data_IF_710458531301
#
_entry.id   IF_710458531301
#
_cell.length_a   1.000
_cell.length_b   1.000
_cell.length_c   1.000
_cell.angle_alpha   90.00
_cell.angle_beta   90.00
_cell.angle_gamma   90.00
#
_symmetry.space_group_name_H-M   'P 1'
#
loop_
_entity.id
_entity.type
_entity.pdbx_description
1 polymer ?
#
# COMPACT_ATOMS: atom_id res chain seq x y z
N UNK A 1 19.53 -4.00 28.47
CA UNK A 1 20.32 -3.64 27.34
C UNK A 1 21.16 -5.18 27.22
N UNK A 2 20.38 -5.77 25.75
CA UNK A 2 21.05 -7.38 25.24
C UNK A 2 21.52 -6.90 23.92
N UNK A 3 21.85 -5.38 23.49
CA UNK A 3 21.63 -5.65 21.85
C UNK A 3 22.95 -5.76 21.63
N UNK A 4 23.93 -6.39 22.75
CA UNK A 4 25.30 -7.01 22.13
C UNK A 4 25.20 -9.10 21.96
N UNK A 5 24.08 -9.42 22.40
CA UNK A 5 24.13 -10.37 22.64
C UNK A 5 23.00 -10.92 21.22
N UNK A 6 23.99 -11.76 20.41
CA UNK A 6 23.77 -12.22 18.98
C UNK A 6 23.49 -13.40 18.66
N UNK A 7 23.64 -14.57 19.62
CA UNK A 7 23.57 -15.69 19.78
C UNK A 7 22.05 -16.11 19.19
N UNK A 8 21.88 -16.85 18.00
CA UNK A 8 20.67 -17.14 17.46
C UNK A 8 20.28 -18.64 18.54
N UNK A 9 19.33 -18.39 18.56
CA UNK A 9 18.46 -19.33 19.45
C UNK A 9 17.10 -18.62 19.90
N UNK A 10 16.34 -19.43 20.53
CA UNK A 10 14.83 -19.00 21.42
C UNK A 10 15.08 -18.47 22.79
N UNK A 11 14.63 -17.40 23.52
CA UNK A 11 14.94 -17.04 24.46
C UNK A 11 13.56 -16.30 25.35
N UNK A 12 13.93 -16.34 26.35
CA UNK A 12 12.83 -15.67 27.80
C UNK A 12 13.19 -14.65 28.29
N UNK A 13 13.12 -13.35 28.56
CA UNK A 13 14.07 -12.80 29.79
C UNK A 13 12.95 -12.57 31.21
N UNK A 14 13.77 -13.21 31.90
CA UNK A 14 13.00 -13.22 33.54
C UNK A 14 13.20 -12.27 34.16
N UNK A 15 12.52 -11.36 35.17
CA UNK A 15 12.90 -10.64 36.28
C UNK A 15 12.62 -10.73 37.45
N UNK A 16 13.07 -10.77 38.31
CA UNK A 16 13.17 -10.62 39.73
C UNK A 16 11.83 -10.15 40.09
N UNK A 17 10.30 -10.29 40.06
CA UNK A 17 9.27 -10.10 40.95
C UNK A 17 8.06 -9.44 39.47
N UNK A 18 8.56 -9.55 38.52
CA UNK A 18 7.88 -9.66 37.60
C UNK A 18 6.98 -10.38 36.54
N UNK A 19 8.11 -11.40 36.99
CA UNK A 19 8.11 -13.19 35.91
C UNK A 19 8.90 -13.35 34.99
N UNK A 20 8.07 -13.97 33.35
CA UNK A 20 9.07 -14.37 32.53
C UNK A 20 8.15 -13.26 31.31
N UNK A 21 8.63 -12.85 30.06
CA UNK A 21 8.48 -12.65 28.86
C UNK A 21 7.99 -13.76 28.21
N UNK A 22 7.10 -13.14 26.93
CA UNK A 22 6.78 -14.85 26.17
C UNK A 22 8.33 -14.89 24.83
N UNK A 23 8.22 -16.00 24.87
CA UNK A 23 9.43 -15.97 24.16
C UNK A 23 9.68 -15.41 22.52
N UNK A 24 11.22 -15.33 22.79
CA UNK A 24 11.36 -14.34 21.45
C UNK A 24 12.04 -15.12 20.77
N UNK A 25 12.71 -14.90 19.57
CA UNK A 25 13.83 -15.78 18.54
C UNK A 25 14.82 -14.55 18.43
N UNK A 26 16.25 -14.89 18.43
CA UNK A 26 17.24 -14.51 17.74
C UNK A 26 17.52 -14.98 16.60
N UNK A 27 17.88 -14.87 15.19
CA UNK A 27 17.73 -15.50 14.29
C UNK A 27 18.21 -14.47 13.17
N UNK A 28 19.21 -14.83 11.78
CA UNK A 28 19.02 -14.09 10.90
C UNK A 28 17.77 -14.09 10.06
N UNK A 29 17.56 -13.16 8.96
CA UNK A 29 16.26 -12.86 8.29
C UNK A 29 15.30 -13.19 9.24
N UNK A 30 15.55 -12.47 10.30
CA UNK A 30 13.95 -12.86 11.21
C UNK A 30 12.27 -12.72 10.39
N UNK A 31 12.34 -12.13 9.19
CA UNK A 31 11.38 -11.89 8.87
C UNK A 31 11.14 -12.28 7.41
N UNK A 32 12.04 -13.49 7.55
CA UNK A 32 11.74 -14.54 6.17
C UNK A 32 10.38 -15.08 5.92
N UNK A 33 10.04 -15.45 6.45
CA UNK A 33 8.35 -16.18 6.76
C UNK A 33 7.54 -15.37 6.76
N UNK A 34 7.47 -13.97 7.36
CA UNK A 34 7.00 -13.23 7.51
C UNK A 34 6.48 -12.09 5.82
N UNK A 35 7.29 -12.01 5.10
CA UNK A 35 7.37 -11.46 3.91
C UNK A 35 6.38 -11.85 2.84
N UNK A 36 6.94 -13.06 2.95
CA UNK A 36 5.57 -13.90 1.85
C UNK A 36 4.28 -14.13 2.18
N UNK A 37 3.77 -13.85 3.35
CA UNK A 37 2.72 -14.05 4.30
C UNK A 37 2.00 -12.55 4.30
N UNK A 38 2.72 -11.32 3.72
CA UNK A 38 2.20 -10.46 3.51
C UNK A 38 2.08 -9.99 2.03
N UNK A 39 3.19 -10.51 1.14
CA UNK A 39 2.82 -10.59 0.18
C UNK A 39 1.25 -11.72 -0.16
N UNK A 40 1.12 -12.47 0.36
CA UNK A 40 0.15 -13.24 0.00
C UNK A 40 -1.20 -12.60 0.26
N UNK A 41 -1.33 -11.87 1.18
CA UNK A 41 -2.60 -11.46 1.45
C UNK A 41 -2.80 -10.73 0.39
N UNK A 42 -2.13 -9.89 -0.53
CA UNK A 42 -2.92 -9.68 -2.05
C UNK A 42 -3.36 -10.49 -2.84
N UNK A 43 -2.90 -11.69 -3.03
CA UNK A 43 -3.89 -12.64 -3.43
C UNK A 43 -4.78 -13.45 -2.90
N UNK A 44 -4.86 -12.84 -1.68
CA UNK A 44 -6.63 -13.42 -0.83
C UNK A 44 -7.50 -12.03 -1.17
N UNK A 45 -7.28 -11.17 -1.85
CA UNK A 45 -7.78 -9.82 -2.41
C UNK A 45 -8.11 -10.20 -3.78
N UNK A 46 -7.83 -10.65 -4.51
CA UNK A 46 -7.81 -10.90 -5.44
C UNK A 46 -9.40 -11.12 -5.99
N UNK A 47 -10.15 -10.07 -6.95
CA UNK A 47 -12.00 -9.86 -7.58
C UNK A 47 -11.35 -10.66 -8.80
N UNK A 48 -12.66 -11.67 -9.06
CA UNK A 48 -12.79 -11.70 -10.72
C UNK A 48 -11.89 -12.99 -11.22
N UNK A 49 -11.69 -14.03 -10.34
CA UNK A 49 -11.18 -15.05 -9.83
C UNK A 49 -11.76 -15.80 -9.31
N UNK A 50 -11.31 -17.42 -9.47
CA UNK A 50 -11.41 -18.45 -8.80
C UNK A 50 -10.04 -18.29 -7.35
N UNK A 51 -10.59 -18.25 -6.43
CA UNK A 51 -9.31 -18.43 -4.94
C UNK A 51 -9.58 -20.12 -4.89
N UNK A 52 -8.48 -20.72 -5.53
CA UNK A 52 -8.60 -22.22 -5.07
C UNK A 52 -8.43 -22.69 -4.04
N UNK A 53 -8.97 -24.17 -3.74
CA UNK A 53 -8.55 -24.60 -2.00
C UNK A 53 -7.40 -24.54 -2.16
N UNK A 54 -6.31 -25.02 -3.22
CA UNK A 54 -4.88 -25.16 -3.31
C UNK A 54 -4.09 -23.82 -2.60
N UNK A 55 -4.39 -22.80 -2.99
CA UNK A 55 -3.95 -21.60 -2.72
C UNK A 55 -4.15 -20.77 -2.01
N UNK A 56 -5.93 -20.60 -1.54
CA UNK A 56 -6.69 -20.38 -0.59
C UNK A 56 -6.84 -20.92 1.27
N UNK A 57 -6.63 -22.63 0.52
CA UNK A 57 -7.48 -23.31 1.99
C UNK A 57 -8.57 -22.77 2.48
N UNK A 58 -8.13 -22.36 3.85
CA UNK A 58 -10.19 -22.57 3.75
C UNK A 58 -10.58 -20.83 3.55
N UNK A 59 -9.99 -19.92 3.03
CA UNK A 59 -10.36 -18.97 2.45
C UNK A 59 -10.94 -18.64 0.72
N UNK A 60 -10.82 -20.29 0.61
CA UNK A 60 -11.23 -20.33 -0.73
C UNK A 60 -12.79 -19.94 -1.33
N UNK A 61 -12.96 -19.61 -2.64
CA UNK A 61 -14.04 -18.89 -3.28
C UNK A 61 -14.41 -19.09 -4.62
N UNK A 62 -15.66 -19.27 -5.47
CA UNK A 62 -15.93 -18.82 -6.59
C UNK A 62 -15.37 -17.69 -7.06
N UNK A 63 -15.25 -17.54 -8.58
CA UNK A 63 -15.00 -16.03 -8.80
C UNK A 63 -16.46 -15.36 -8.31
N UNK A 64 -15.86 -14.03 -8.13
CA UNK A 64 -16.92 -13.24 -7.68
C UNK A 64 -17.20 -11.88 -8.98
N UNK A 65 -17.86 -11.04 -8.68
CA UNK A 65 -17.82 -9.47 -9.55
C UNK A 65 -17.99 -10.15 -10.97
N UNK A 66 -18.05 -11.17 -11.69
CA UNK A 66 -18.24 -11.01 -13.04
C UNK A 66 -19.67 -10.83 -13.49
N UNK A 67 -20.46 -9.95 -13.05
CA UNK A 67 -21.96 -9.58 -13.60
C UNK A 67 -21.17 -7.87 -14.30
N UNK A 68 -21.73 -7.93 -15.53
CA UNK A 68 -21.66 -6.20 -15.68
C UNK A 68 -21.78 -5.44 -15.19
N UNK A 69 -20.84 -4.43 -15.06
CA UNK A 69 -20.82 -3.09 -14.12
C UNK A 69 -21.92 -2.08 -15.16
N UNK A 70 -22.60 -0.85 -14.52
CA UNK A 70 -23.07 0.12 -15.37
C UNK A 70 -21.98 1.31 -14.94
N UNK A 71 -22.24 2.06 -16.09
CA UNK A 71 -21.17 3.64 -15.78
C UNK A 71 -22.69 4.59 -15.43
N UNK A 72 -21.81 4.93 -13.79
CA UNK A 72 -23.01 5.64 -13.39
C UNK A 72 -23.35 7.34 -14.13
N UNK A 73 -24.33 7.09 -14.07
CA UNK A 73 -25.03 8.92 -14.90
C UNK A 73 -25.83 8.17 -16.52
N UNK A 74 -25.06 7.25 -17.22
CA UNK A 74 -25.01 7.21 -18.67
C UNK A 74 -25.83 6.43 -18.98
N UNK A 75 -26.26 5.28 -18.15
CA UNK A 75 -26.91 3.70 -18.24
C UNK A 75 -26.11 2.42 -19.35
N UNK A 76 -24.97 2.66 -19.53
CA UNK A 76 -24.00 2.34 -19.94
C UNK A 76 -23.45 0.98 -19.83
N UNK A 77 -23.75 0.09 -19.95
CA UNK A 77 -23.10 -1.43 -19.32
C UNK A 77 -21.48 -1.68 -19.82
N UNK A 78 -20.68 -1.83 -19.01
CA UNK A 78 -19.20 -2.67 -19.37
C UNK A 78 -18.86 -3.72 -18.60
N UNK A 79 -17.77 -4.56 -18.90
CA UNK A 79 -17.14 -5.42 -18.34
C UNK A 79 -15.95 -5.54 -17.83
N UNK A 80 -16.13 -5.52 -16.69
CA UNK A 80 -14.41 -5.01 -15.62
C UNK A 80 -14.44 -6.14 -14.71
N UNK A 81 -13.74 -6.56 -14.92
CA UNK A 81 -13.26 -8.22 -13.92
C UNK A 81 -12.02 -7.78 -13.60
N UNK A 82 -11.26 -8.35 -12.86
CA UNK A 82 -10.21 -8.67 -11.86
C UNK A 82 -9.99 -7.48 -10.77
N UNK A 83 -8.73 -7.35 -10.64
CA UNK A 83 -8.01 -6.10 -9.44
C UNK A 83 -8.02 -6.78 -7.72
N UNK A 84 -7.78 -6.18 -7.07
CA UNK A 84 -7.68 -6.50 -5.80
C UNK A 84 -9.11 -5.69 -5.07
N UNK A 85 -9.88 -6.31 -4.16
CA UNK A 85 -10.34 -5.86 -2.94
C UNK A 85 -9.46 -5.16 -2.26
N UNK A 86 -9.91 -3.51 -1.83
CA UNK A 86 -9.19 -2.93 -1.60
C UNK A 86 -9.03 -3.13 -0.06
N UNK A 87 -9.85 -2.75 0.83
CA UNK A 87 -10.15 -3.11 2.26
C UNK A 87 -11.10 -4.16 2.79
N UNK A 88 -12.07 -4.07 4.06
CA UNK A 88 -12.96 -5.31 4.52
C UNK A 88 -13.78 -5.52 3.40
N UNK A 89 -14.01 -4.48 2.55
CA UNK A 89 -15.51 -4.65 1.55
C UNK A 89 -14.37 -5.06 0.26
N UNK A 90 -15.78 -4.91 -0.96
CA UNK A 90 -15.14 -5.83 -2.08
C UNK A 90 -15.15 -4.85 -3.08
N UNK A 91 -14.87 -3.24 -3.15
CA UNK A 91 -14.85 -2.02 -3.66
C UNK A 91 -13.46 -2.88 -4.21
N UNK A 92 -13.30 -1.33 -5.76
CA UNK A 92 -11.55 -1.69 -6.61
C UNK A 92 -11.82 -0.37 -6.82
N UNK A 93 -10.89 0.30 -6.27
CA UNK A 93 -10.41 1.56 -6.09
C UNK A 93 -9.40 2.03 -6.98
N UNK A 94 -9.33 2.73 -7.97
CA UNK A 94 -7.94 2.86 -8.70
C UNK A 94 -7.10 3.77 -8.07
N UNK A 95 -6.76 5.04 -7.11
CA UNK A 95 -5.94 5.66 -6.26
C UNK A 95 -5.44 4.37 -5.28
N UNK A 96 -6.07 3.96 -4.03
CA UNK A 96 -5.09 2.62 -3.43
C UNK A 96 -4.59 1.71 -4.28
N UNK A 97 -5.21 0.88 -5.26
CA UNK A 97 -4.57 -0.09 -5.77
C UNK A 97 -3.08 0.88 -6.73
N UNK A 98 -3.38 2.10 -7.53
CA UNK A 98 -2.05 2.46 -8.29
C UNK A 98 -0.89 2.63 -6.70
N UNK A 99 -1.44 2.94 -5.54
CA UNK A 99 -0.24 3.08 -4.49
C UNK A 99 -0.14 1.87 -4.47
N UNK A 100 -0.61 1.12 -3.64
CA UNK A 100 -0.24 0.04 -3.35
C UNK A 100 0.59 -0.86 -4.98
N UNK A 101 0.72 -0.74 -6.27
CA UNK A 101 1.49 -0.89 -7.27
C UNK A 101 2.82 -0.20 -6.97
N UNK A 102 2.67 1.18 -6.73
CA UNK A 102 3.99 1.67 -6.27
C UNK A 102 4.67 1.20 -5.28
N UNK A 103 4.50 1.29 -3.70
CA UNK A 103 5.38 0.25 -2.77
C UNK A 103 5.94 -1.39 -3.16
N UNK A 104 5.03 -1.53 -3.87
CA UNK A 104 5.06 -3.44 -4.72
C UNK A 104 6.91 -2.97 -5.55
N UNK A 105 6.14 -2.03 -6.52
CA UNK A 105 7.30 -2.03 -7.35
C UNK A 105 8.54 -1.25 -6.75
N UNK A 106 8.91 -0.49 -5.83
CA UNK A 106 9.51 0.39 -5.13
C UNK A 106 10.30 -1.31 -4.42
N UNK A 107 9.59 -2.00 -3.95
CA UNK A 107 10.34 -3.06 -2.95
C UNK A 107 11.20 -4.01 -3.81
N UNK A 108 10.81 -4.18 -5.43
CA UNK A 108 10.91 -4.98 -6.34
C UNK A 108 12.68 -4.07 -6.50
N UNK A 109 12.38 -2.98 -6.76
CA UNK A 109 13.24 -2.07 -7.52
C UNK A 109 14.65 -1.86 -6.94
N UNK A 110 14.41 -1.73 -5.62
CA UNK A 110 15.45 -0.92 -4.20
C UNK A 110 15.75 -3.12 -3.54
N UNK A 111 15.03 -3.59 -3.37
CA UNK A 111 15.45 -4.99 -3.13
C UNK A 111 15.04 -6.28 -3.35
N UNK A 112 15.17 -6.19 -4.79
CA UNK A 112 15.26 -7.48 -5.40
C UNK A 112 15.70 -9.22 -5.22
N UNK A 113 16.65 -8.97 -4.26
CA UNK A 113 16.68 -10.28 -3.04
C UNK A 113 16.02 -10.72 -2.90
N UNK A 114 15.21 -9.80 -1.96
CA UNK A 114 14.23 -10.11 -0.76
C UNK A 114 12.87 -10.93 -1.29
N UNK A 115 12.87 -10.17 -2.62
CA UNK A 115 10.97 -10.57 -3.02
C UNK A 115 11.62 -10.81 -4.36
N UNK A 116 12.61 -11.06 -5.90
CA UNK A 116 12.51 -11.87 -6.27
C UNK A 116 12.32 -13.73 -6.04
N UNK A 117 11.19 -13.94 -5.36
CA UNK A 117 10.94 -15.54 -5.26
C UNK A 117 9.89 -15.87 -6.33
N UNK A 118 9.72 -17.38 -6.64
CA UNK A 118 8.67 -17.51 -7.86
C UNK A 118 8.34 -18.87 -7.18
N UNK A 119 7.44 -18.58 -6.06
CA UNK A 119 7.27 -19.83 -5.37
C UNK A 119 8.18 -20.09 -4.04
N UNK A 120 7.55 -20.31 -2.94
CA UNK A 120 8.05 -20.63 -1.57
C UNK A 120 7.66 -21.92 -1.21
N UNK A 121 8.09 -22.80 -0.13
CA UNK A 121 7.19 -23.72 0.61
C UNK A 121 6.29 -23.23 1.33
N UNK A 122 5.91 -22.03 1.45
CA UNK A 122 4.73 -21.48 2.34
C UNK A 122 3.65 -20.65 1.90
N UNK A 123 5.07 -19.82 0.74
CA UNK A 123 4.00 -18.96 -0.27
C UNK A 123 3.75 -19.51 -1.83
N UNK A 124 2.48 -19.18 -2.40
CA UNK A 124 2.48 -20.26 -3.64
C UNK A 124 1.01 -19.55 -4.27
N UNK A 125 1.10 -19.11 -5.24
CA UNK A 125 0.15 -18.54 -6.05
C UNK A 125 -0.20 -19.03 -7.80
N UNK A 126 -1.21 -19.05 -8.43
CA UNK A 126 -1.65 -19.35 -9.41
C UNK A 126 -0.37 -19.87 -9.97
N UNK A 127 0.09 -18.81 -10.14
CA UNK A 127 1.57 -18.07 -11.28
C UNK A 127 2.74 -19.19 -10.84
N UNK A 128 3.24 -19.31 -9.53
CA UNK A 128 4.27 -19.46 -9.09
C UNK A 128 4.67 -20.23 -10.08
N UNK A 129 6.10 -20.50 -10.14
CA UNK A 129 7.19 -21.75 -11.12
C UNK A 129 6.97 -20.86 -12.98
N UNK A 130 6.48 -19.85 -13.15
CA UNK A 130 6.38 -19.13 -14.49
C UNK A 130 7.97 -18.59 -14.85
N UNK A 131 8.57 -18.71 -13.93
CA UNK A 131 9.81 -17.73 -14.20
C UNK A 131 9.72 -15.90 -13.85
N UNK A 132 8.98 -15.68 -13.31
CA UNK A 132 8.15 -14.27 -13.04
C UNK A 132 8.27 -14.38 -11.22
N UNK A 133 9.13 -13.03 -11.25
CA UNK A 133 8.70 -12.99 -9.69
C UNK A 133 7.17 -12.94 -9.14
N UNK A 134 6.62 -13.66 -7.97
CA UNK A 134 5.74 -13.93 -7.90
C UNK A 134 5.20 -12.27 -7.31
N UNK A 135 5.74 -11.58 -7.12
CA UNK A 135 5.38 -10.21 -7.07
C UNK A 135 4.98 -9.18 -8.14
N UNK A 136 5.98 -9.21 -9.18
CA UNK A 136 5.03 -9.20 -10.00
C UNK A 136 4.52 -9.78 -10.98
N UNK A 137 3.59 -11.03 -10.65
CA UNK A 137 2.47 -11.56 -11.00
C UNK A 137 1.35 -10.52 -10.29
N UNK A 138 1.49 -10.58 -9.01
CA UNK A 138 1.02 -9.72 -8.33
C UNK A 138 0.29 -8.31 -8.91
N UNK A 139 1.05 -7.51 -9.34
CA UNK A 139 1.62 -6.37 -9.89
C UNK A 139 0.43 -6.33 -11.10
N UNK A 140 0.79 -7.37 -12.36
CA UNK A 140 0.29 -7.76 -13.29
C UNK A 140 -1.27 -7.88 -12.98
N UNK A 141 -1.43 -8.74 -11.77
CA UNK A 141 -3.08 -8.90 -11.94
C UNK A 141 -4.08 -7.42 -11.30
N UNK A 142 -3.35 -6.96 -10.73
CA UNK A 142 -3.78 -5.42 -10.61
C UNK A 142 -3.95 -4.62 -11.91
N UNK A 143 -2.54 -4.04 -12.56
CA UNK A 143 -2.15 -3.96 -13.83
C UNK A 143 -3.54 -4.11 -15.32
N UNK A 144 -3.39 -5.34 -15.16
CA UNK A 144 -4.92 -5.84 -16.07
C UNK A 144 -6.26 -5.57 -15.78
N UNK A 145 -6.39 -5.24 -14.66
CA UNK A 145 -7.66 -4.51 -14.33
C UNK A 145 -7.47 -2.90 -14.17
N UNK A 146 -6.47 -2.17 -14.00
CA UNK A 146 -6.68 -0.78 -14.37
C UNK A 146 -6.46 -0.73 -15.42
N UNK A 147 -5.86 -1.50 -16.81
CA UNK A 147 -6.24 -1.27 -17.79
C UNK A 147 -7.77 -1.27 -18.57
N UNK A 148 -8.48 -2.04 -17.84
CA UNK A 148 -9.75 -1.82 -17.82
C UNK A 148 -10.87 -1.03 -17.67
N UNK A 149 -10.12 -0.05 -16.58
CA UNK A 149 -10.63 1.15 -15.84
C UNK A 149 -10.52 2.40 -16.86
N UNK A 150 -9.81 2.52 -17.64
CA UNK A 150 -9.18 3.53 -18.67
C UNK A 150 -10.73 3.94 -19.63
N UNK A 151 -11.11 4.79 -19.50
CA UNK A 151 -11.97 5.38 -20.92
C UNK A 151 -11.04 5.61 -22.04
N UNK A 152 -12.35 5.76 -23.05
CA UNK A 152 -11.65 5.77 -24.33
C UNK A 152 -11.20 7.04 -25.06
N UNK A 153 -11.46 7.85 -24.32
CA UNK A 153 -10.46 9.48 -23.88
C UNK A 153 -9.43 9.90 -23.48
N UNK A 154 -8.79 8.69 -22.69
CA UNK A 154 -7.76 8.76 -21.72
C UNK A 154 -8.04 8.27 -20.24
N UNK A 155 -9.15 9.10 -20.15
CA UNK A 155 -9.23 9.16 -18.69
C UNK A 155 -9.77 7.75 -17.78
N UNK A 156 -9.31 7.92 -16.28
CA UNK A 156 -9.49 6.49 -15.54
C UNK A 156 -10.90 6.55 -14.70
N UNK A 157 -11.50 5.87 -14.75
CA UNK A 157 -12.72 5.66 -13.74
C UNK A 157 -12.29 6.18 -12.35
N UNK A 158 -12.65 6.15 -11.17
CA UNK A 158 -12.17 6.24 -10.26
C UNK A 158 -12.37 4.77 -9.00
N UNK A 159 -13.45 4.56 -9.24
CA UNK A 159 -13.79 3.08 -8.70
C UNK A 159 -15.02 2.52 -9.35
N UNK A 160 -14.81 0.75 -9.02
CA UNK A 160 -16.04 -0.34 -9.41
C UNK A 160 -16.72 -1.09 -7.96
N UNK A 161 -17.83 -0.67 -7.71
CA UNK A 161 -18.06 -0.87 -6.40
C UNK A 161 -19.56 -1.57 -6.71
N UNK A 162 -20.04 -2.35 -5.60
CA UNK A 162 -21.39 -2.05 -5.39
C UNK A 162 -21.88 -0.43 -4.82
N UNK A 163 -23.31 -0.18 -5.03
CA UNK A 163 -23.57 0.96 -4.37
C UNK A 163 -23.83 1.23 -2.40
N UNK A 164 -23.81 0.00 -2.30
CA UNK A 164 -23.79 -0.34 -0.38
C UNK A 164 -22.39 -0.77 -0.29
N UNK A 165 -22.22 -0.70 0.64
CA UNK A 165 -21.22 -2.58 1.33
C UNK A 165 -22.28 -3.30 1.61
N UNK A 166 -21.67 -4.75 1.29
CA UNK A 166 -22.95 -5.97 1.57
C UNK A 166 -22.23 -6.18 3.12
N UNK A 167 -23.12 -6.82 3.89
CA UNK A 167 -23.09 -7.63 4.68
C UNK A 167 -22.11 -8.54 5.11
N UNK A 168 -21.93 -9.11 6.29
CA UNK A 168 -20.70 -10.22 6.46
C UNK A 168 -21.14 -11.11 5.35
N UNK A 169 -21.08 -11.50 4.26
CA UNK A 169 -20.95 -12.37 2.98
C UNK A 169 -19.64 -13.06 2.11
N UNK A 170 -19.53 -13.79 1.95
CA UNK A 170 -18.07 -13.95 1.05
C UNK A 170 -18.47 -13.55 -0.35
N UNK A 171 -17.53 -12.82 -1.46
CA UNK A 171 -17.46 -11.77 -2.00
C UNK A 171 -18.37 -12.76 -3.08
N UNK A 172 -18.41 -14.01 -3.87
CA UNK A 172 -19.52 -14.23 -5.05
C UNK A 172 -20.91 -14.22 -4.36
N UNK A 173 -21.01 -13.85 -3.55
CA UNK A 173 -22.66 -13.55 -2.87
C UNK A 173 -22.98 -12.16 -2.65
N UNK A 174 -21.87 -11.37 -3.06
CA UNK A 174 -22.43 -10.03 -3.54
C UNK A 174 -22.37 -9.89 -4.81
N UNK A 175 -24.11 -9.72 -5.07
CA UNK A 175 -24.30 -9.92 -6.41
C UNK A 175 -25.47 -8.79 -6.64
N UNK A 176 -25.26 -7.65 -6.07
CA UNK A 176 -26.01 -6.32 -6.22
C UNK A 176 -25.20 -5.73 -7.81
N UNK A 177 -26.16 -4.87 -8.01
CA UNK A 177 -25.42 -4.33 -9.41
C UNK A 177 -24.37 -3.55 -9.29
N UNK A 178 -22.72 -3.47 -10.22
CA UNK A 178 -21.52 -2.62 -10.08
C UNK A 178 -21.74 -2.02 -10.61
N UNK A 179 -21.63 -0.43 -10.02
CA UNK A 179 -21.22 0.69 -10.91
C UNK A 179 -19.60 1.10 -10.78
N UNK A 180 -20.00 1.19 -12.13
CA UNK A 180 -18.36 2.34 -12.13
C UNK A 180 -18.33 3.90 -11.80
N UNK A 181 -17.89 4.38 -11.46
CA UNK A 181 -18.06 5.83 -11.09
C UNK A 181 -17.30 6.30 -11.85
N UNK A 182 -17.29 7.86 -12.12
CA UNK A 182 -16.87 9.09 -12.89
C UNK A 182 -15.26 9.19 -13.33
N UNK A 183 -15.07 9.08 -14.16
CA UNK A 183 -13.46 9.37 -14.43
C UNK A 183 -13.21 10.74 -13.10
N UNK A 184 -11.80 10.64 -12.68
CA UNK A 184 -11.26 11.71 -12.12
C UNK A 184 -9.82 11.87 -12.44
N UNK A 185 -9.08 13.05 -12.31
CA UNK A 185 -7.82 13.44 -12.54
C UNK A 185 -7.11 12.91 -11.78
N UNK A 186 -7.28 12.16 -9.98
CA UNK A 186 -5.83 11.85 -9.76
C UNK A 186 -6.30 10.67 -9.42
N UNK A 187 -7.24 9.27 -10.28
CA UNK A 187 -7.07 8.01 -10.00
C UNK A 187 -6.70 8.07 -11.96
N UNK A 188 -6.63 9.14 -12.73
CA UNK A 188 -6.29 9.42 -14.08
C UNK A 188 -4.32 9.53 -13.96
N UNK A 189 -3.53 10.25 -12.69
CA UNK A 189 -2.61 10.60 -12.83
C UNK A 189 -2.10 9.53 -12.33
N UNK A 190 -2.52 8.77 -11.28
CA UNK A 190 -1.99 7.73 -10.22
C UNK A 190 -1.81 6.50 -11.37
N UNK A 191 -2.69 5.88 -11.91
CA UNK A 191 -2.82 5.29 -13.22
C UNK A 191 -2.09 5.63 -14.02
N UNK A 192 -1.52 6.54 -14.44
CA UNK A 192 -0.42 7.01 -15.64
C UNK A 192 0.87 6.57 -14.97
N UNK A 193 0.80 7.28 -13.53
CA UNK A 193 2.14 6.93 -12.78
C UNK A 193 3.01 5.58 -12.77
N UNK A 194 1.61 4.57 -11.71
CA UNK A 194 1.58 3.13 -11.91
C UNK A 194 1.98 2.64 -13.01
N UNK A 195 1.16 2.43 -14.20
CA UNK A 195 1.39 1.59 -15.55
C UNK A 195 2.64 2.52 -16.10
N UNK A 196 2.85 3.50 -15.93
CA UNK A 196 4.56 3.94 -16.62
C UNK A 196 5.61 3.21 -15.89
N UNK A 197 5.63 3.11 -14.70
CA UNK A 197 6.66 2.45 -13.38
C UNK A 197 6.18 1.15 -14.22
N UNK A 198 5.30 0.68 -13.90
CA UNK A 198 5.39 -0.54 -14.02
C UNK A 198 5.74 -1.33 -15.62
N UNK A 199 5.69 -0.61 -16.44
CA UNK A 199 6.24 -1.14 -17.97
C UNK A 199 7.66 -1.25 -17.81
N UNK A 200 8.48 -0.39 -16.94
CA UNK A 200 9.80 -0.50 -16.74
C UNK A 200 10.28 -1.69 -16.24
N UNK A 201 9.85 -2.04 -14.96
CA UNK A 201 10.26 -3.10 -14.14
C UNK A 201 9.32 -4.59 -15.08
N UNK A 202 8.77 -4.37 -15.74
CA UNK A 202 7.99 -5.59 -16.25
C UNK A 202 8.67 -6.05 -17.83
N UNK A 203 9.07 -5.31 -18.00
CA UNK A 203 9.46 -5.24 -19.88
C UNK A 203 10.86 -6.42 -19.94
N UNK A 204 11.23 -6.72 -19.35
CA UNK A 204 12.46 -7.99 -19.50
C UNK A 204 11.06 -9.22 -19.50
N UNK A 205 10.15 -9.37 -18.73
CA UNK A 205 9.31 -10.98 -18.85
C UNK A 205 8.52 -10.63 -20.01
N UNK A 206 7.63 -9.56 -20.13
CA UNK A 206 6.73 -9.51 -21.35
C UNK A 206 6.75 -7.68 -21.78
N UNK A 207 7.81 -7.43 -22.65
CA UNK A 207 7.90 -6.70 -23.40
C UNK A 207 6.47 -6.17 -24.34
N UNK A 208 5.27 -6.67 -24.66
CA UNK A 208 4.49 -6.45 -25.43
C UNK A 208 3.41 -5.65 -24.59
N UNK A 209 3.20 -6.51 -23.35
CA UNK A 209 2.45 -5.99 -21.82
C UNK A 209 3.06 -4.68 -21.67
N UNK A 210 4.34 -4.60 -21.37
CA UNK A 210 5.05 -3.40 -20.84
C UNK A 210 4.29 -2.22 -22.16
N UNK A 211 4.77 -2.36 -23.30
CA UNK A 211 4.57 -1.05 -23.83
C UNK A 211 2.90 -0.99 -23.96
N UNK A 212 2.47 -2.05 -24.03
CA UNK A 212 0.66 -1.78 -23.86
C UNK A 212 0.80 -0.74 -22.76
N UNK A 213 0.59 -1.06 -21.46
CA UNK A 213 1.07 -0.29 -19.99
C UNK A 213 1.82 1.19 -20.13
N UNK A 214 2.19 0.88 -20.94
CA UNK A 214 3.18 2.52 -21.39
C UNK A 214 2.28 3.16 -22.34
N UNK A 215 1.68 2.65 -23.04
CA UNK A 215 1.20 3.48 -24.36
C UNK A 215 -0.70 3.89 -22.98
N UNK A 216 -0.95 3.15 -22.27
CA UNK A 216 -1.85 3.46 -21.88
C UNK A 216 -1.41 4.48 -20.42
N UNK A 217 -0.84 4.36 -20.22
CA UNK A 217 0.33 5.93 -18.91
C UNK A 217 0.03 6.80 -20.18
N UNK A 218 0.58 6.72 -21.19
CA UNK A 218 0.88 8.35 -22.37
C UNK A 218 -0.31 8.92 -22.64
N UNK A 219 -1.90 7.98 -22.93
CA UNK A 219 -3.00 8.11 -22.97
C UNK A 219 -3.88 8.71 -22.14
N UNK A 220 -3.41 8.42 -20.80
CA UNK A 220 -3.85 9.28 -19.41
C UNK A 220 -2.91 10.42 -18.87
N UNK A 221 -2.03 10.37 -19.20
CA UNK A 221 -1.16 11.82 -19.26
C UNK A 221 -1.76 13.13 -20.20
N UNK A 222 -1.92 12.39 -21.45
CA UNK A 222 -2.19 13.59 -22.62
C UNK A 222 -4.03 14.17 -22.06
N UNK A 223 -5.08 13.08 -21.52
CA UNK A 223 -6.07 13.44 -21.24
C UNK A 223 -6.00 14.81 -19.89
N UNK A 224 -5.35 14.42 -18.82
CA UNK A 224 -4.75 15.26 -17.79
C UNK A 224 -4.22 16.26 -18.77
N UNK A 225 -3.37 16.57 -19.69
CA UNK A 225 -2.96 18.09 -20.18
C UNK A 225 -4.14 18.34 -21.15
N UNK A 226 -4.90 17.87 -22.00
CA UNK A 226 -6.30 18.11 -22.48
C UNK A 226 -7.13 18.44 -21.14
N UNK A 227 -6.99 18.72 -19.77
CA UNK A 227 -7.85 18.74 -19.31
C UNK A 227 -7.01 19.44 -17.19
N UNK A 228 -6.58 20.45 -17.66
CA UNK A 228 -5.49 21.08 -17.01
C UNK A 228 -6.63 21.40 -15.81
N UNK A 229 -7.95 21.57 -15.31
CA UNK A 229 -8.32 21.59 -14.02
C UNK A 229 -8.94 20.07 -13.13
N UNK A 230 -8.71 20.51 -12.02
CA UNK A 230 -8.97 19.13 -11.15
C UNK A 230 -10.05 18.63 -11.66
N UNK A 231 -10.50 17.31 -11.75
CA UNK A 231 -11.84 16.79 -11.63
C UNK A 231 -11.51 15.91 -10.52
N UNK A 232 -12.29 16.46 -9.71
CA UNK A 232 -12.61 15.97 -8.05
C UNK A 232 -13.65 14.69 -8.43
N UNK A 233 -13.43 13.50 -7.70
CA UNK A 233 -14.64 12.38 -7.54
C UNK A 233 -14.99 12.94 -6.16
N UNK A 234 -16.37 12.49 -5.90
CA UNK A 234 -17.30 13.00 -5.01
C UNK A 234 -18.67 11.90 -4.78
N UNK A 235 -18.59 10.97 -3.52
CA UNK A 235 -19.67 10.25 -4.18
C UNK A 235 -20.98 10.85 -4.05
N UNK A 236 -22.17 10.18 -5.18
CA UNK A 236 -23.54 10.63 -4.77
C UNK A 236 -24.24 10.21 -3.67
N UNK A 237 -25.37 10.62 -3.88
CA UNK A 237 -26.02 10.21 -2.36
C UNK A 237 -26.57 8.96 -2.33
N UNK A 238 -26.58 8.72 -3.15
CA UNK A 238 -26.71 6.89 -3.46
C UNK A 238 -26.15 5.55 -3.17
N UNK A 239 -24.53 6.68 -3.19
CA UNK A 239 -23.36 5.71 -2.93
C UNK A 239 -22.92 5.85 -2.01
N UNK A 240 -22.73 4.68 -0.85
CA UNK A 240 -21.99 4.56 0.50
C UNK A 240 -20.64 4.18 0.64
N UNK A 241 -20.12 3.48 -0.61
CA UNK A 241 -18.89 2.73 -0.54
C UNK A 241 -17.75 4.05 -0.55
N UNK A 242 -16.57 3.45 -0.29
CA UNK A 242 -15.22 4.27 -0.15
C UNK A 242 -15.52 5.74 -1.19
N UNK A 243 -15.39 6.91 -0.80
CA UNK A 243 -14.89 8.11 -1.43
C UNK A 243 -13.79 8.25 -2.35
N UNK A 244 -12.60 8.26 -1.47
CA UNK A 244 -11.21 8.20 -1.89
C UNK A 244 -11.12 9.89 -2.79
N UNK A 245 -11.34 10.99 -1.55
CA UNK A 245 -11.74 11.98 -2.37
C UNK A 245 -10.27 12.86 -2.01
N UNK A 246 -9.91 13.63 -3.15
CA UNK A 246 -9.10 14.63 -3.47
C UNK A 246 -9.34 16.02 -3.96
N UNK A 247 -9.01 16.91 -3.89
CA UNK A 247 -9.33 18.43 -4.41
C UNK A 247 -8.51 19.15 -4.95
N UNK A 248 -6.53 17.84 -4.90
CA UNK A 248 -5.63 18.07 -5.35
C UNK A 248 -5.38 17.47 -6.50
N UNK A 249 -4.88 17.51 -7.83
CA UNK A 249 -4.09 16.50 -8.41
C UNK A 249 -2.74 16.83 -8.88
N UNK A 250 -2.50 17.71 -8.42
CA UNK A 250 -0.61 18.62 -9.01
C UNK A 250 0.54 17.26 -8.10
N UNK A 251 -0.24 16.72 -7.03
CA UNK A 251 0.93 15.55 -7.42
C UNK A 251 0.80 13.99 -7.91
N UNK A 252 -0.34 13.59 -8.13
CA UNK A 252 -0.14 13.02 -8.95
C UNK A 252 0.34 12.72 -10.76
N UNK A 253 0.47 14.29 -10.82
CA UNK A 253 0.41 14.98 -11.94
C UNK A 253 2.24 14.85 -12.47
N UNK A 254 2.61 15.44 -11.18
CA UNK A 254 4.18 15.17 -10.64
C UNK A 254 4.56 13.90 -10.56
N UNK A 255 3.75 12.89 -10.04
CA UNK A 255 4.32 11.93 -10.28
C UNK A 255 4.42 10.92 -11.66
N UNK A 256 3.18 10.84 -12.12
CA UNK A 256 2.87 10.96 -13.69
C UNK A 256 3.93 11.09 -14.81
N UNK A 257 4.07 12.50 -14.64
CA UNK A 257 5.22 13.26 -15.36
C UNK A 257 6.91 12.79 -15.21
N UNK A 258 7.14 12.31 -14.08
CA UNK A 258 8.37 11.79 -13.28
C UNK A 258 8.61 10.40 -13.70
N UNK A 259 7.61 9.40 -13.81
CA UNK A 259 7.73 8.24 -14.50
C UNK A 259 7.61 7.81 -15.59
N UNK A 260 7.10 9.07 -16.49
CA UNK A 260 6.76 8.74 -18.09
C UNK A 260 8.00 9.42 -18.41
N UNK A 261 8.79 10.40 -17.89
CA UNK A 261 10.12 11.03 -18.03
C UNK A 261 11.16 9.87 -17.96
N UNK A 262 11.12 8.69 -16.92
CA UNK A 262 11.83 7.63 -16.40
C UNK A 262 11.78 6.90 -17.46
N UNK A 263 10.89 6.31 -17.90
CA UNK A 263 10.19 5.30 -18.80
C UNK A 263 10.59 5.45 -20.03
N UNK A 264 10.68 6.95 -21.09
CA UNK A 264 11.06 7.44 -22.33
C UNK A 264 11.91 8.50 -22.72
N UNK A 265 12.72 8.82 -21.31
CA UNK A 265 13.28 9.85 -21.59
C UNK A 265 12.87 11.08 -22.54
N UNK A 266 11.49 11.55 -22.62
CA UNK A 266 11.25 12.29 -23.52
C UNK A 266 11.02 13.94 -22.38
N UNK A 267 11.72 14.86 -22.98
CA UNK A 267 11.80 16.00 -22.02
C UNK A 267 10.70 16.95 -21.97
N UNK A 268 9.75 16.46 -22.47
CA UNK A 268 8.05 16.94 -22.20
C UNK A 268 7.90 16.53 -21.33
N UNK A 269 7.89 15.34 -20.76
CA UNK A 269 7.86 15.03 -19.40
C UNK A 269 8.85 15.44 -18.06
N UNK A 270 9.55 15.70 -18.28
CA UNK A 270 11.03 16.38 -17.43
C UNK A 270 10.28 18.15 -17.03
N UNK A 271 10.01 18.86 -18.46
CA UNK A 271 9.34 19.87 -18.48
C UNK A 271 8.12 20.27 -17.49
N UNK A 272 7.58 19.20 -17.54
CA UNK A 272 5.82 18.52 -17.05
C UNK A 272 6.16 18.75 -15.37
N UNK A 273 7.30 17.85 -15.25
CA UNK A 273 7.46 17.26 -14.15
C UNK A 273 7.78 18.56 -13.09
N UNK A 274 8.74 19.74 -13.82
CA UNK A 274 9.91 20.88 -12.80
C UNK A 274 8.35 21.41 -13.03
N UNK A 275 7.17 21.96 -14.26
CA UNK A 275 6.21 22.98 -13.72
C UNK A 275 5.20 22.35 -12.32
N UNK A 276 4.85 21.10 -12.15
CA UNK A 276 4.06 20.76 -11.44
C UNK A 276 5.47 20.97 -9.99
N UNK A 277 6.21 20.69 -9.89
CA UNK A 277 6.96 20.79 -8.73
C UNK A 277 6.75 21.95 -7.24
N UNK A 278 6.73 23.26 -9.18
CA UNK A 278 7.19 24.65 -8.58
C UNK A 278 5.64 25.06 -8.39
N UNK A 279 4.25 24.13 -8.05
CA UNK A 279 3.17 24.68 -7.31
C UNK A 279 3.11 23.93 -5.97
N UNK A 280 4.66 23.21 -5.39
CA UNK A 280 4.24 23.12 -4.19
C UNK A 280 3.32 21.99 -3.89
N UNK A 281 3.11 21.10 -4.22
CA UNK A 281 2.92 19.77 -4.38
C UNK A 281 3.04 19.00 -2.83
N UNK A 282 1.57 18.54 -2.54
CA UNK A 282 1.53 17.52 -1.03
C UNK A 282 2.72 16.70 -1.65
N UNK A 283 4.01 16.24 -0.47
CA UNK A 283 4.82 15.55 -0.25
C UNK A 283 4.81 14.54 0.36
N UNK A 284 4.17 13.63 -0.10
CA UNK A 284 4.14 12.27 1.01
C UNK A 284 4.29 10.73 0.59
N UNK A 285 3.45 9.91 0.89
CA UNK A 285 3.48 8.36 0.11
C UNK A 285 2.17 8.21 0.62
N UNK A 286 1.30 8.81 0.56
CA UNK A 286 -0.22 8.51 1.06
C UNK A 286 -0.80 8.63 0.19
N UNK A 287 -1.87 8.27 -0.22
CA UNK A 287 -2.98 8.08 -1.58
C UNK A 287 -3.38 9.51 -1.99
N UNK A 288 -3.41 10.71 -0.64
CA UNK A 288 -3.49 12.21 -0.90
C UNK A 288 -2.26 12.80 -1.15
N UNK A 289 -1.16 12.27 -1.13
CA UNK A 289 -0.09 13.09 -1.16
C UNK A 289 0.98 12.09 -1.57
N UNK A 290 0.68 11.86 -3.35
CA UNK A 290 2.02 11.39 -4.03
C UNK A 290 3.02 12.04 -4.42
N UNK A 291 3.12 13.06 -3.94
CA UNK A 291 4.47 13.67 -4.72
C UNK A 291 5.73 13.18 -4.45
N UNK A 292 5.64 12.63 -3.26
CA UNK A 292 7.29 11.92 -2.86
C UNK A 292 7.28 10.65 -4.06
N UNK A 293 6.56 9.87 -4.56
CA UNK A 293 6.69 9.11 -5.46
C UNK A 293 7.36 9.47 -6.45
N UNK A 294 6.82 11.34 -6.70
CA UNK A 294 7.34 11.04 -8.26
C UNK A 294 8.73 12.42 -8.12
N UNK A 295 9.24 12.69 -6.92
CA UNK A 295 10.68 13.15 -6.51
C UNK A 295 11.50 11.56 -7.01
N UNK A 296 10.93 10.40 -6.28
CA UNK A 296 12.22 9.34 -6.14
C UNK A 296 12.02 8.51 -7.83
N UNK A 297 11.16 8.82 -8.48
CA UNK A 297 10.93 8.63 -9.70
C UNK A 297 11.70 9.41 -10.87
N UNK A 298 12.32 10.87 -10.05
CA UNK A 298 13.15 11.79 -10.96
C UNK A 298 14.53 11.04 -10.18
N UNK A 299 14.67 10.89 -9.21
CA UNK A 299 16.27 10.49 -8.64
C UNK A 299 16.08 9.08 -8.85
N UNK A 300 15.64 8.48 -9.50
CA UNK A 300 15.91 7.08 -9.78
C UNK A 300 16.13 6.70 -11.37
N UNK A 301 15.87 7.85 -12.30
CA UNK A 301 16.02 7.62 -13.38
C UNK A 301 17.26 7.93 -14.20
N UNK A 302 17.28 6.63 -15.27
CA UNK A 302 18.65 6.81 -15.92
C UNK A 302 18.82 7.78 -17.04
N UNK A 303 17.59 8.78 -17.33
CA UNK A 303 17.79 10.06 -18.18
C UNK A 303 18.53 11.16 -17.56
N UNK A 304 19.08 11.94 -18.24
CA UNK A 304 19.84 13.03 -18.63
C UNK A 304 18.81 14.05 -17.09
N UNK A 305 19.24 13.88 -15.78
CA UNK A 305 19.01 15.24 -15.02
C UNK A 305 19.68 16.89 -14.83
N UNK A 306 19.03 17.17 -14.17
CA UNK A 306 19.81 18.91 -13.91
C UNK A 306 20.14 18.55 -12.68
N UNK A 307 21.67 18.46 -12.14
CA UNK A 307 22.79 18.45 -11.13
C UNK A 307 22.02 19.40 -10.21
N UNK A 308 21.49 20.52 -9.90
CA UNK A 308 21.18 21.21 -8.96
C UNK A 308 19.70 20.85 -8.66
N UNK A 309 18.72 20.52 -9.02
CA UNK A 309 17.04 20.48 -8.89
C UNK A 309 17.79 19.14 -8.44
N UNK A 310 18.85 17.78 -8.87
CA UNK A 310 18.97 16.89 -8.14
C UNK A 310 19.19 16.70 -7.00
N UNK A 311 20.32 17.52 -6.35
CA UNK A 311 20.60 17.89 -5.26
C UNK A 311 19.84 18.75 -3.95
N UNK A 312 18.80 19.43 -4.43
CA UNK A 312 17.90 20.13 -4.06
C UNK A 312 16.58 18.97 -3.18
N UNK A 313 16.87 17.78 -4.30
CA UNK A 313 15.47 16.76 -3.83
C UNK A 313 16.19 15.97 -3.24
N UNK A 314 17.28 15.97 -2.65
CA UNK A 314 18.15 14.64 -2.53
C UNK A 314 18.00 15.30 -1.05
N UNK A 315 18.50 16.76 -0.46
CA UNK A 315 18.76 17.86 0.87
C UNK A 315 17.06 17.64 1.27
N UNK A 316 15.84 18.26 0.17
CA UNK A 316 14.84 18.24 1.03
C UNK A 316 14.09 16.58 1.82
N UNK A 317 14.81 15.43 0.58
CA UNK A 317 14.66 14.23 1.29
C UNK A 317 15.39 13.81 2.76
N UNK A 318 16.27 13.93 2.74
CA UNK A 318 17.12 13.86 3.91
C UNK A 318 16.74 14.80 5.15
N UNK A 319 16.01 16.12 4.70
CA UNK A 319 15.62 17.14 5.64
C UNK A 319 14.58 16.33 6.38
N UNK A 320 13.59 15.78 5.10
CA UNK A 320 12.05 15.43 6.02
C UNK A 320 12.44 13.85 7.06
N UNK A 321 13.35 13.25 6.35
CA UNK A 321 13.71 12.34 7.19
C UNK A 321 14.62 12.52 8.66
N UNK A 322 15.33 13.43 8.54
CA UNK A 322 16.04 13.32 10.09
C UNK A 322 14.67 14.59 11.14
N UNK A 323 13.77 15.18 10.50
CA UNK A 323 12.72 15.43 11.25
C UNK A 323 12.00 14.16 11.82
N UNK A 324 11.57 13.24 11.05
CA UNK A 324 10.84 11.94 11.55
C UNK A 324 11.49 11.30 11.75
N UNK A 325 13.20 11.42 11.97
CA UNK A 325 13.62 11.03 13.14
C UNK A 325 14.09 11.51 14.33
N UNK A 326 14.32 12.74 14.31
CA UNK A 326 14.11 13.56 15.74
C UNK A 326 12.03 13.40 16.39
N UNK A 327 11.95 13.38 16.03
CA UNK A 327 10.10 12.87 15.89
C UNK A 327 10.18 11.74 16.94
N UNK A 328 11.08 10.66 16.01
CA UNK A 328 11.07 8.90 17.25
C UNK A 328 12.00 8.82 17.91
N UNK A 329 12.59 9.56 17.94
CA UNK A 329 13.70 9.94 19.69
C UNK A 329 13.11 10.86 20.74
N UNK A 330 12.06 11.38 20.63
CA UNK A 330 11.33 11.95 21.17
C UNK A 330 9.95 10.92 21.72
N UNK A 331 9.49 10.00 21.27
CA UNK A 331 8.15 8.83 21.42
C UNK A 331 8.39 7.54 21.80
N UNK A 332 8.12 7.33 23.40
CA UNK A 332 8.50 6.40 24.01
C UNK A 332 8.44 4.66 23.31
N UNK A 333 8.00 5.10 21.97
CA UNK A 333 7.64 3.71 21.65
C UNK A 333 8.52 3.90 20.06
N UNK A 334 9.49 5.03 20.22
CA UNK A 334 10.46 5.03 18.90
C UNK A 334 10.23 5.33 17.66
N UNK A 335 8.81 5.84 17.24
CA UNK A 335 8.20 5.52 15.82
C UNK A 335 7.64 7.60 16.21
N UNK A 336 8.26 7.88 14.66
CA UNK A 336 7.86 9.29 13.80
C UNK A 336 6.70 9.80 14.33
N UNK A 337 5.92 9.08 15.27
CA UNK A 337 4.23 9.90 15.34
C UNK A 337 4.20 10.50 16.50
N UNK A 338 3.22 11.69 16.56
CA UNK A 338 2.82 12.40 17.69
C UNK A 338 1.71 11.72 18.10
N UNK A 339 1.09 12.76 19.02
CA UNK A 339 -0.17 12.43 19.68
C UNK A 339 -1.62 12.45 18.94
N UNK A 340 -1.55 12.75 17.45
CA UNK A 340 -2.13 12.89 16.35
C UNK A 340 -2.59 11.08 15.65
N UNK A 341 -3.24 10.58 16.35
CA UNK A 341 -3.88 8.91 15.80
C UNK A 341 -4.98 9.02 14.74
N UNK A 342 -4.73 9.41 13.67
CA UNK A 342 -6.33 8.96 12.86
C UNK A 342 -6.45 7.81 12.45
N UNK A 343 -7.43 7.40 11.14
CA UNK A 343 -7.86 6.31 10.87
C UNK A 343 -6.63 5.80 9.64
N UNK A 344 -6.49 4.36 9.66
CA UNK A 344 -5.15 3.71 9.23
C UNK A 344 -3.57 4.65 10.02
N UNK A 345 -3.47 4.84 11.48
CA UNK A 345 -2.26 4.97 12.08
C UNK A 345 -0.90 4.03 11.88
N UNK A 346 -1.21 2.77 11.03
CA UNK A 346 -0.29 1.88 10.83
C UNK A 346 0.50 2.23 9.39
N UNK A 347 -0.78 2.34 8.79
CA UNK A 347 -0.11 3.16 7.12
C UNK A 347 0.70 4.52 7.63
N UNK A 348 0.50 5.44 8.04
CA UNK A 348 1.28 6.29 8.48
C UNK A 348 2.74 6.33 9.18
N UNK A 349 2.58 5.30 10.18
CA UNK A 349 4.11 4.62 10.94
C UNK A 349 4.64 3.47 9.58
N UNK A 350 3.80 3.20 8.73
CA UNK A 350 4.95 2.21 7.71
C UNK A 350 5.60 3.62 6.99
N UNK A 351 4.79 4.90 6.20
CA UNK A 351 5.32 5.63 5.58
C UNK A 351 5.83 6.29 5.78
N UNK A 352 6.27 6.55 6.89
CA UNK A 352 6.99 7.34 7.57
C UNK A 352 8.41 6.51 7.85
N UNK A 353 8.52 5.26 8.02
CA UNK A 353 9.61 4.42 8.30
C UNK A 353 10.17 4.27 6.51
N UNK A 354 9.23 4.10 5.78
CA UNK A 354 9.40 3.85 3.86
C UNK A 354 10.21 5.32 3.83
N UNK A 355 9.73 6.63 4.27
CA UNK A 355 10.40 7.71 3.61
C UNK A 355 12.03 7.95 4.08
N UNK A 356 12.38 7.43 5.50
CA UNK A 356 13.38 7.14 6.06
C UNK A 356 14.22 6.62 5.37
N UNK A 357 13.43 5.46 5.04
CA UNK A 357 14.83 4.31 4.56
C UNK A 357 14.74 4.97 3.14
N UNK A 358 13.74 5.69 1.66
CA UNK A 358 14.27 5.94 0.73
C UNK A 358 15.03 7.27 1.18
N UNK A 359 15.02 7.68 1.69
CA UNK A 359 16.20 9.00 2.53
C UNK A 359 17.28 8.49 2.78
N UNK A 360 17.32 7.37 2.97
CA UNK A 360 18.97 7.05 3.73
C UNK A 360 19.79 6.71 2.74
N UNK A 361 19.17 6.19 1.43
CA UNK A 361 20.56 5.67 0.30
C UNK A 361 20.59 7.25 -0.61
N UNK A 362 20.52 7.96 0.47
CA UNK A 362 21.38 9.22 -0.24
C UNK A 362 22.51 10.03 0.87
N UNK A 363 22.43 9.55 2.21
CA UNK A 363 23.17 9.80 3.35
C UNK A 363 24.45 9.25 3.39
N UNK A 364 24.84 9.66 3.89
CA UNK A 364 26.78 8.93 4.80
C UNK A 364 26.65 7.53 5.31
N UNK A 365 27.43 6.94 5.10
CA UNK A 365 27.11 5.64 5.73
C UNK A 365 26.75 5.68 7.23
N UNK A 366 27.51 6.70 8.20
CA UNK A 366 26.64 6.65 9.24
C UNK A 366 25.73 6.98 10.05
N UNK A 367 25.21 7.65 9.19
CA UNK A 367 23.70 8.45 9.47
C UNK A 367 22.73 7.20 8.41
N UNK A 368 23.21 6.45 7.28
CA UNK A 368 22.28 5.53 7.06
C UNK A 368 22.01 4.58 7.91
N UNK A 369 22.86 3.87 8.51
CA UNK A 369 22.90 2.90 9.37
C UNK A 369 22.02 3.53 10.88
N UNK A 370 22.17 4.64 10.93
CA UNK A 370 21.18 5.27 12.40
C UNK A 370 19.49 5.45 11.31
N UNK A 371 19.72 5.55 10.63
CA UNK A 371 18.48 5.80 9.57
C UNK A 371 17.61 4.55 10.10
N UNK A 372 18.24 3.34 9.23
CA UNK A 372 18.13 2.06 9.52
C UNK A 372 17.24 1.67 10.60
N UNK A 373 18.12 1.62 11.94
CA UNK A 373 17.87 1.46 13.23
C UNK A 373 16.48 2.25 13.59
N UNK A 374 16.23 3.29 12.73
CA UNK A 374 14.48 3.90 13.24
C UNK A 374 13.56 3.42 12.18
N UNK A 375 13.94 2.99 11.53
CA UNK A 375 12.96 1.80 10.31
C UNK A 375 13.07 1.15 11.18
N UNK A 376 13.78 -0.05 11.88
CA UNK A 376 13.72 -1.28 12.50
C UNK A 376 12.70 -0.88 13.60
N UNK A 377 12.96 0.03 14.73
CA UNK A 377 11.79 0.27 15.27
C UNK A 377 10.21 1.02 15.06
N UNK A 378 10.12 1.18 13.80
CA UNK A 378 8.66 1.04 13.64
C UNK A 378 8.11 -0.02 12.62
N UNK A 379 8.64 -0.81 12.73
CA UNK A 379 8.85 -2.56 12.50
C UNK A 379 8.12 -3.14 13.54
N UNK A 380 9.43 -2.60 15.02
CA UNK A 380 9.10 -3.56 16.53
C UNK A 380 7.83 -2.87 16.77
N UNK A 381 7.33 -1.28 16.11
CA UNK A 381 5.98 -0.87 16.95
C UNK A 381 4.85 -1.73 16.56
N UNK A 382 4.94 -2.07 14.79
CA UNK A 382 3.57 -2.64 13.92
C UNK A 382 3.64 -4.09 14.37
N UNK A 383 4.70 -4.89 14.76
CA UNK A 383 5.32 -6.31 15.86
C UNK A 383 4.80 -6.67 17.16
N UNK A 384 4.69 -5.22 17.72
CA UNK A 384 4.34 -5.60 19.20
C UNK A 384 4.78 -4.54 20.09
N UNK A 385 5.73 -3.86 19.84
CA UNK A 385 6.30 -2.88 21.07
C UNK A 385 5.84 -1.44 20.76
N UNK A 386 4.28 -1.68 20.83
CA UNK A 386 3.32 -0.41 21.19
C UNK A 386 2.63 -0.39 22.62
N UNK A 387 2.08 0.38 22.73
CA UNK A 387 0.77 0.74 23.93
C UNK A 387 0.02 -0.53 24.32
N UNK A 388 -0.52 -1.37 23.01
CA UNK A 388 -1.78 -2.19 23.03
C UNK A 388 -0.71 -3.18 23.42
N UNK A 389 0.63 -4.03 23.05
CA UNK A 389 1.22 -5.31 23.33
C UNK A 389 1.02 -5.90 22.23
N UNK A 390 0.57 -6.14 21.44
CA UNK A 390 0.36 -6.45 20.14
C UNK A 390 0.76 -6.45 18.67
N UNK A 391 0.90 -7.45 17.99
CA UNK A 391 1.64 -7.15 16.42
C UNK A 391 -0.03 -6.93 15.80
N UNK A 392 0.01 -5.63 14.86
CA UNK A 392 -0.97 -5.35 14.49
C UNK A 392 -1.52 -6.23 13.00
N UNK A 393 -0.50 -7.08 12.78
CA UNK A 393 -0.63 -8.21 11.81
C UNK A 393 -1.22 -9.48 12.48
N UNK A 394 -2.62 -9.35 11.21
CA UNK A 394 -3.02 -10.92 11.62
C UNK A 394 -2.21 -12.00 11.39
N UNK A 395 -2.05 -13.13 12.11
CA UNK A 395 -2.19 -14.54 12.51
C UNK A 395 -0.20 -14.48 12.64
N UNK A 396 0.32 -13.32 13.21
CA UNK A 396 1.74 -13.28 13.75
C UNK A 396 2.13 -13.00 14.92
N UNK A 397 3.10 -12.90 15.82
CA UNK A 397 3.51 -12.55 16.80
C UNK A 397 2.61 -13.53 17.83
N UNK A 398 2.63 -13.15 18.98
CA UNK A 398 1.44 -13.95 20.23
C UNK A 398 0.30 -13.45 20.30
N UNK A 399 0.28 -12.71 20.30
CA UNK A 399 -0.69 -11.64 20.47
C UNK A 399 -1.19 -10.72 19.36
N UNK A 400 -1.84 -11.05 18.10
CA UNK A 400 -2.20 -10.83 16.68
C UNK A 400 -3.56 -10.30 16.74
N UNK A 401 -4.54 -10.05 15.89
CA UNK A 401 -5.95 -9.46 15.76
C UNK A 401 -6.87 -10.54 15.23
N UNK A 402 -7.70 -11.08 15.79
CA UNK A 402 -8.43 -12.18 15.84
C UNK A 402 -10.17 -11.78 15.06
N UNK A 403 -10.23 -10.59 15.54
CA UNK A 403 -11.15 -10.15 14.56
C UNK A 403 -11.41 -9.15 13.82
N UNK A 404 -10.65 -9.01 12.60
CA UNK A 404 -10.42 -8.05 11.59
C UNK A 404 -12.02 -7.37 11.04
N UNK A 405 -12.03 -6.15 10.80
CA UNK A 405 -12.91 -5.94 9.72
C UNK A 405 -12.90 -6.80 8.20
N UNK A 406 -13.05 -7.24 8.20
CA UNK A 406 -12.60 -7.96 6.77
C UNK A 406 -13.82 -9.04 6.80
N UNK A 407 -14.74 -8.78 5.76
CA UNK A 407 -15.87 -10.07 5.63
C UNK A 407 -15.69 -11.31 5.13
N UNK A 408 -15.00 -12.10 4.17
CA UNK A 408 -14.15 -12.86 4.70
C UNK A 408 -13.11 -13.48 5.39
N UNK A 409 -12.68 -12.77 6.14
CA UNK A 409 -12.39 -13.23 7.65
C UNK A 409 -13.11 -13.84 8.71
N UNK A 410 -14.58 -13.14 8.66
CA UNK A 410 -15.46 -12.30 9.24
C UNK A 410 -16.68 -14.47 9.15
N UNK A 411 -16.95 -14.58 7.77
CA UNK A 411 -17.39 -15.67 7.60
C UNK A 411 -16.80 -16.76 7.49
N UNK A 412 -15.24 -16.73 7.54
CA UNK A 412 -14.44 -18.01 7.65
C UNK A 412 -14.55 -18.39 9.22
N UNK A 413 -14.56 -17.57 9.82
CA UNK A 413 -14.33 -17.51 11.20
C UNK A 413 -13.52 -17.26 11.77
N UNK A 414 -12.07 -17.06 11.35
CA UNK A 414 -10.78 -16.93 11.59
C UNK A 414 -9.81 -16.02 10.46
N UNK A 415 -8.90 -15.15 11.20
CA UNK A 415 -8.50 -13.92 10.71
C UNK A 415 -7.27 -14.42 9.19
N UNK A 416 -7.97 -14.16 7.96
CA UNK A 416 -6.56 -14.28 6.68
C UNK A 416 -5.12 -13.95 7.39
N UNK A 417 -4.29 -14.69 7.26
CA UNK A 417 -3.25 -13.70 7.88
C UNK A 417 -2.12 -13.21 6.96
N UNK A 418 -1.59 -12.26 7.71
CA UNK A 418 -0.81 -11.23 6.88
C UNK A 418 -1.44 -9.94 6.46
N UNK A 419 -2.16 -9.86 7.09
CA UNK A 419 -3.31 -8.36 6.95
C UNK A 419 -2.83 -7.37 8.17
N UNK A 420 -2.44 -6.44 7.56
CA UNK A 420 -1.94 -5.06 8.50
C UNK A 420 -3.36 -4.43 8.94
N UNK A 421 -3.90 -4.56 10.37
CA UNK A 421 -5.18 -3.56 10.82
C UNK A 421 -4.47 -2.06 10.89
N UNK A 422 -5.50 -1.30 10.63
CA UNK A 422 -5.47 0.15 10.72
C UNK A 422 -4.53 0.70 11.67
N UNK A 423 -4.85 0.23 13.11
CA UNK A 423 -4.26 0.63 14.60
C UNK A 423 -4.88 1.51 15.03
N UNK A 424 -4.45 2.09 16.46
CA UNK A 424 -5.23 3.11 16.70
C UNK A 424 -5.45 4.54 15.88
N UNK A 425 -7.13 4.86 16.57
CA UNK A 425 -7.62 5.56 16.27
C UNK A 425 -8.35 6.78 17.26
N UNK A 426 -7.77 7.90 17.36
CA UNK A 426 -7.75 8.72 18.52
C UNK A 426 -9.61 9.58 18.02
N UNK A 427 -10.13 9.42 16.72
CA UNK A 427 -10.89 10.63 16.57
C UNK A 427 -12.35 9.65 16.86
N UNK A 428 -12.16 8.49 16.50
CA UNK A 428 -13.15 7.30 17.56
C UNK A 428 -14.12 7.62 16.49
N UNK A 429 -13.98 7.12 15.20
CA UNK A 429 -14.77 7.25 13.90
C UNK A 429 -15.86 6.62 13.37
N UNK A 430 -15.83 5.46 13.91
CA UNK A 430 -17.05 4.15 14.13
C UNK A 430 -17.88 4.18 15.13
N UNK A 431 -18.89 3.98 15.39
CA UNK A 431 -19.61 4.08 16.46
C UNK A 431 -19.49 2.84 17.56
N UNK A 432 -18.84 1.66 17.39
CA UNK A 432 -18.36 0.84 18.33
C UNK A 432 -16.90 1.85 19.14
N UNK A 433 -16.33 1.86 18.28
CA UNK A 433 -14.99 2.46 18.95
C UNK A 433 -14.86 4.29 19.72
N UNK A 434 -16.13 4.40 19.45
CA UNK A 434 -16.84 5.91 19.58
C UNK A 434 -17.46 5.61 21.29
N UNK A 435 -18.13 4.19 21.87
CA UNK A 435 -18.85 4.20 22.97
C UNK A 435 -17.58 3.14 23.55
N UNK A 436 -16.75 2.29 22.81
CA UNK A 436 -15.97 1.44 23.75
C UNK A 436 -14.36 2.53 24.20
N UNK A 437 -14.01 3.19 24.01
CA UNK A 437 -12.82 3.52 23.53
C UNK A 437 -12.57 5.22 24.22
N UNK A 438 -13.62 5.89 24.38
CA UNK A 438 -14.14 6.96 24.93
C UNK A 438 -12.97 7.58 25.97
N UNK A 439 -12.55 8.39 26.00
CA UNK A 439 -11.42 8.72 27.14
C UNK A 439 -9.98 8.00 27.14
N UNK A 440 -9.90 7.05 26.33
CA UNK A 440 -8.75 6.10 26.15
C UNK A 440 -7.58 7.07 25.77
N UNK A 441 -6.15 6.87 26.07
CA UNK A 441 -5.09 7.79 25.45
C UNK A 441 -5.05 7.25 24.31
N UNK A 442 -4.76 8.92 23.14
CA UNK A 442 -4.66 8.17 21.76
C UNK A 442 -3.96 6.98 21.14
N UNK A 443 -3.00 6.33 21.59
CA UNK A 443 -1.93 5.46 21.45
C UNK A 443 -2.96 3.97 21.63
N UNK A 444 -4.05 4.26 22.82
CA UNK A 444 -4.61 2.93 23.24
C UNK A 444 -6.12 2.70 22.64
N UNK A 445 -6.78 3.71 21.30
CA UNK A 445 -7.81 3.60 20.98
C UNK A 445 -7.95 2.96 19.63
N UNK A 446 -7.93 1.37 19.98
CA UNK A 446 -7.54 0.35 19.30
C UNK A 446 -8.36 -0.43 19.57
N UNK A 447 -9.45 -1.51 18.88
CA UNK A 447 -10.21 -2.80 19.41
C UNK A 447 -10.27 -3.68 18.29
N UNK A 448 -9.45 -4.86 18.92
CA UNK A 448 -9.37 -6.14 18.09
C UNK A 448 -11.55 -6.32 17.80
N UNK A 449 -12.30 -5.79 17.28
CA UNK A 449 -13.59 -6.07 17.18
C UNK A 449 -14.49 -5.84 15.88
N UNK A 450 -14.73 -6.67 15.08
CA UNK A 450 -15.34 -6.79 13.61
C UNK A 450 -15.98 -5.61 13.15
N UNK A 451 -16.63 -5.01 13.77
CA UNK A 451 -17.54 -3.71 14.04
C UNK A 451 -16.60 -2.44 14.46
N UNK A 452 -15.07 -2.68 15.01
CA UNK A 452 -14.36 -1.15 14.89
C UNK A 452 -13.75 -1.23 13.56
N UNK A 453 -14.47 -0.48 12.21
CA UNK A 453 -13.61 -0.72 10.83
C UNK A 453 -13.04 0.69 11.01
N UNK A 454 -12.58 1.84 11.83
CA UNK A 454 -11.65 2.77 12.34
C UNK A 454 -10.89 2.46 12.59
N UNK A 455 -10.59 1.42 13.21
CA UNK A 455 -8.90 0.85 13.93
C UNK A 455 -8.83 -0.32 13.12
N UNK A 456 -9.59 -1.14 13.21
CA UNK A 456 -9.55 -2.93 12.64
C UNK A 456 -9.78 -3.30 11.54
N UNK A 457 -9.78 -2.12 10.55
CA UNK A 457 -10.32 -2.98 9.21
C UNK A 457 -8.82 -3.10 8.58
N UNK A 458 -8.26 -3.81 7.69
CA UNK A 458 -7.65 -3.98 6.59
C UNK A 458 -7.11 -3.18 4.98
N UNK A 459 -6.50 -2.73 4.68
CA UNK A 459 -6.35 -2.23 3.39
C UNK A 459 -5.21 -2.62 2.31
N UNK A 460 -4.84 -3.07 1.26
CA UNK A 460 -4.26 -3.12 0.47
C UNK A 460 -3.32 -1.86 0.56
N UNK A 461 -3.21 -1.35 0.54
CA UNK A 461 -2.53 -0.09 0.50
C UNK A 461 -1.70 0.33 1.98
N UNK A 462 -2.34 -0.39 3.14
CA UNK A 462 -1.60 -0.35 4.18
C UNK A 462 -1.02 -1.20 4.45
N UNK A 463 -0.89 -2.50 3.70
CA UNK A 463 0.15 -3.79 3.94
C UNK A 463 1.39 -3.36 2.63
N UNK A 464 1.35 -2.73 1.72
CA UNK A 464 2.17 -2.57 1.00
C UNK A 464 3.50 -1.84 1.10
N UNK A 465 3.07 -0.49 2.33
CA UNK A 465 4.65 -0.21 2.75
C UNK A 465 5.16 -1.20 3.57
N UNK A 466 4.57 -0.94 4.66
CA UNK A 466 4.93 -2.64 5.11
C UNK A 466 5.71 -3.69 4.67
N UNK A 467 5.42 -4.36 3.23
CA UNK A 467 6.11 -5.32 2.90
C UNK A 467 7.28 -4.83 2.36
N UNK A 468 7.31 -3.86 1.54
CA UNK A 468 8.53 -2.38 1.16
C UNK A 468 9.18 -2.53 2.39
N UNK A 469 9.16 -2.44 3.65
CA UNK A 469 10.27 -2.12 5.22
C UNK A 469 10.42 -3.39 5.43
N UNK A 470 9.67 -4.92 5.22
CA UNK A 470 10.37 -5.97 5.43
C UNK A 470 11.38 -6.42 4.44
N UNK A 471 11.37 -5.96 3.39
CA UNK A 471 12.03 -6.37 1.69
C UNK A 471 13.19 -5.75 2.69
N UNK A 472 13.43 -4.62 2.84
CA UNK A 472 14.48 -3.69 2.83
C UNK A 472 15.36 -4.46 4.00
N UNK A 473 14.36 -4.71 5.45
CA UNK A 473 14.98 -5.35 6.39
C UNK A 473 15.86 -6.62 5.91
N UNK A 474 15.37 -7.55 5.25
CA UNK A 474 15.94 -8.54 4.79
C UNK A 474 17.09 -8.43 3.87
N UNK A 475 17.77 -6.94 2.82
CA UNK A 475 18.92 -7.13 2.06
C UNK A 475 19.60 -6.88 2.93
N UNK A 476 19.27 -6.47 4.31
CA UNK A 476 20.64 -6.23 5.06
C UNK A 476 21.52 -7.49 5.37
#
# INVERSE_FOLDING_TARGET
DFTQFKTPGSYLIQTSGEGESVPFEIKKNLYSDTLPQILKMLYMQRCGCELSKDYAGSFSHPACHMQKARIYGTGQEVTITGGWHDAGDYGRYVVPGAMTMADLLLAYEKYPSAVSFDGTKDFRIPQSGNGIPDILDEIRYEAEFLLRMQAADGGVYHKITCANFPGDVMPEAETDQLVVMPVSSCATGDFAAAMAKFSISYRQYDKQFADQCLHAAKKAYAFLEANPSVISYKNPSDIATGEYPDETDIDERLWAAAELYRATSDTHYLDEFKSHLKKNPPMGLGWQDMGTFGVIAYLDTKAKTDPRLTKQLKDDLINQSHQLIETSNRNGYLISMNDSYGWGSNLTVSNQAMLISLASAYEKKDAAIKAQSVVTDHLHYLFGRNPMAICYVTGMGTTSPKKPHHRVSTVVGVPVPGMLVGGPNSNLEDPYVASALAGKAPAKCYADHVQSYSTNEVAIYWNSPLLYLLAAEQAE
#
